data_IF_673382855978
#
_entry.id   IF_673382855978
#
_cell.length_a   1.000
_cell.length_b   1.000
_cell.length_c   1.000
_cell.angle_alpha   90.00
_cell.angle_beta   90.00
_cell.angle_gamma   90.00
#
_symmetry.space_group_name_H-M   'P 1'
#
loop_
_entity.id
_entity.type
_entity.pdbx_description
1 polymer ?
#
# COMPACT_ATOMS: atom_id res chain seq x y z
N UNK A 1 30.49 43.10 -10.44
CA UNK A 1 29.32 43.48 -11.65
C UNK A 1 29.55 42.69 -12.49
N UNK A 2 28.70 41.48 -12.52
CA UNK A 2 28.63 40.29 -13.55
C UNK A 2 27.98 39.35 -12.98
N UNK A 3 26.60 39.04 -12.58
CA UNK A 3 25.57 39.13 -13.35
C UNK A 3 25.28 37.48 -13.27
N UNK A 4 24.64 36.96 -12.06
CA UNK A 4 23.41 36.46 -12.20
C UNK A 4 22.61 35.96 -13.33
N UNK A 5 22.76 34.45 -13.37
CA UNK A 5 21.84 34.17 -14.58
C UNK A 5 21.32 32.74 -13.93
N UNK A 6 20.76 32.66 -12.29
CA UNK A 6 19.75 31.60 -12.17
C UNK A 6 18.55 31.88 -13.21
N UNK A 7 18.13 30.79 -14.66
CA UNK A 7 16.93 30.67 -14.56
C UNK A 7 16.72 29.28 -14.64
N UNK A 8 15.63 28.64 -13.83
CA UNK A 8 14.68 27.83 -13.63
C UNK A 8 14.51 26.80 -14.75
N UNK A 9 15.17 25.79 -15.61
CA UNK A 9 14.44 24.78 -16.11
C UNK A 9 12.99 24.27 -15.41
N UNK A 10 12.59 24.90 -15.53
CA UNK A 10 11.43 23.76 -14.84
C UNK A 10 11.15 22.46 -16.06
N UNK A 11 10.47 21.62 -15.24
CA UNK A 11 10.34 20.69 -15.98
C UNK A 11 9.05 20.38 -16.26
N UNK A 12 8.67 20.75 -17.59
CA UNK A 12 7.55 20.46 -18.02
C UNK A 12 7.15 18.99 -18.31
N UNK A 13 7.13 18.34 -17.24
CA UNK A 13 5.80 16.76 -17.13
C UNK A 13 4.93 17.03 -17.69
N UNK A 14 4.98 16.87 -19.28
CA UNK A 14 3.80 16.89 -20.26
C UNK A 14 2.94 15.96 -19.86
N UNK A 15 1.50 16.52 -19.12
CA UNK A 15 0.35 15.39 -18.92
C UNK A 15 0.02 15.27 -20.36
N UNK A 16 -0.24 13.99 -20.66
CA UNK A 16 -0.35 13.10 -21.88
C UNK A 16 -1.96 13.40 -21.61
N UNK A 17 -2.43 13.40 -23.23
CA UNK A 17 -3.94 12.94 -23.12
C UNK A 17 -4.09 11.73 -23.05
N UNK A 18 -4.95 11.33 -21.82
CA UNK A 18 -5.61 10.08 -21.41
C UNK A 18 -6.17 9.32 -22.34
N UNK A 19 -5.94 8.13 -22.07
CA UNK A 19 -6.88 7.05 -23.11
C UNK A 19 -7.43 5.78 -22.59
N UNK A 20 -8.40 5.12 -23.26
CA UNK A 20 -8.70 3.98 -22.90
C UNK A 20 -7.71 2.92 -21.85
N UNK A 21 -6.73 2.95 -22.25
CA UNK A 21 -5.57 2.26 -21.75
C UNK A 21 -5.22 2.68 -19.99
N UNK A 22 -5.65 4.15 -19.52
CA UNK A 22 -5.33 4.10 -18.53
C UNK A 22 -6.72 3.76 -17.38
N UNK A 23 -8.31 3.80 -18.26
CA UNK A 23 -9.09 2.84 -17.79
C UNK A 23 -8.76 1.31 -17.79
N UNK A 24 -8.32 1.00 -18.26
CA UNK A 24 -8.30 -0.84 -18.30
C UNK A 24 -6.99 -0.86 -18.03
N UNK A 25 -5.98 -0.40 -17.42
CA UNK A 25 -5.06 -0.44 -16.62
C UNK A 25 -3.67 -1.03 -17.33
N UNK A 26 -3.12 0.23 -17.79
CA UNK A 26 -1.42 0.14 -18.42
C UNK A 26 -0.24 1.27 -17.24
N UNK A 27 0.02 0.36 -16.82
CA UNK A 27 1.21 1.27 -16.46
C UNK A 27 2.30 -0.28 -16.73
N UNK A 28 2.95 -0.08 -17.59
CA UNK A 28 3.73 -1.17 -18.33
C UNK A 28 3.16 -2.28 -18.75
N UNK A 29 2.04 -2.37 -19.73
CA UNK A 29 2.12 -3.45 -20.38
C UNK A 29 3.53 -3.50 -21.33
N UNK A 30 4.57 -3.53 -21.05
CA UNK A 30 5.56 -4.43 -21.84
C UNK A 30 4.87 -6.39 -22.20
N UNK A 31 5.32 -6.37 -23.54
CA UNK A 31 4.84 -7.74 -24.07
C UNK A 31 6.19 -8.37 -23.36
N UNK A 32 5.89 -9.93 -23.10
CA UNK A 32 6.96 -10.81 -22.25
C UNK A 32 5.64 -11.87 -21.23
N UNK A 33 4.98 -12.73 -22.41
CA UNK A 33 6.09 -13.64 -22.47
C UNK A 33 5.81 -14.98 -21.32
N UNK A 34 4.91 -15.89 -21.86
CA UNK A 34 4.64 -17.30 -21.19
C UNK A 34 5.61 -17.96 -20.81
N UNK A 35 5.88 -18.44 -19.79
CA UNK A 35 7.17 -18.85 -19.21
C UNK A 35 6.13 -19.77 -17.69
N UNK A 36 5.42 -21.02 -18.03
CA UNK A 36 5.60 -21.78 -17.08
C UNK A 36 6.81 -22.59 -16.65
N UNK A 37 6.83 -22.12 -14.64
CA UNK A 37 7.40 -22.75 -14.27
C UNK A 37 6.93 -24.00 -13.28
N UNK A 38 7.11 -25.11 -13.48
CA UNK A 38 6.53 -26.58 -13.02
C UNK A 38 7.16 -26.72 -12.13
N UNK A 39 6.78 -27.00 -10.78
CA UNK A 39 7.34 -27.60 -9.56
C UNK A 39 8.04 -29.14 -9.63
N UNK A 40 9.61 -28.84 -9.32
CA UNK A 40 10.69 -29.82 -9.47
C UNK A 40 10.21 -30.53 -8.42
N UNK A 41 9.18 -31.66 -8.55
CA UNK A 41 9.54 -32.66 -7.20
C UNK A 41 10.47 -34.22 -7.57
N UNK A 42 11.48 -33.74 -6.85
CA UNK A 42 12.24 -35.19 -6.84
C UNK A 42 13.55 -34.93 -5.82
N UNK A 43 14.28 -35.38 -4.83
CA UNK A 43 14.12 -37.37 -4.95
C UNK A 43 15.02 -37.39 -3.26
N UNK A 44 14.35 -38.18 -2.47
CA UNK A 44 15.67 -38.99 -2.17
C UNK A 44 14.79 -39.74 -0.93
N UNK A 45 14.58 -41.28 -1.82
CA UNK A 45 14.38 -42.36 -0.58
C UNK A 45 15.37 -42.97 -0.08
N UNK A 46 15.03 -43.92 1.01
CA UNK A 46 15.95 -45.14 1.27
C UNK A 46 17.25 -45.59 2.21
N UNK A 47 17.24 -45.98 2.94
CA UNK A 47 18.21 -46.78 3.38
C UNK A 47 19.41 -46.29 5.26
N UNK A 48 19.62 -47.23 5.89
CA UNK A 48 19.40 -48.37 6.50
C UNK A 48 20.20 -48.63 7.50
N UNK A 49 19.65 -48.90 8.53
CA UNK A 49 20.53 -49.41 9.86
C UNK A 49 21.96 -48.89 10.40
N UNK A 50 21.20 -48.99 12.25
CA UNK A 50 22.65 -48.91 12.68
C UNK A 50 22.55 -48.87 14.53
N UNK A 51 22.91 -50.20 15.06
CA UNK A 51 22.06 -49.97 15.96
C UNK A 51 23.22 -49.79 17.63
N UNK A 52 22.92 -49.65 18.45
CA UNK A 52 23.78 -49.71 19.89
C UNK A 52 23.67 -48.54 20.54
N UNK A 53 23.58 -48.37 21.99
CA UNK A 53 23.09 -49.23 22.81
C UNK A 53 23.03 -48.59 24.33
N UNK A 54 23.03 -48.96 25.24
CA UNK A 54 23.29 -48.14 26.86
C UNK A 54 22.07 -47.85 26.59
N UNK A 55 21.50 -48.73 28.14
CA UNK A 55 21.10 -48.58 29.58
C UNK A 55 20.72 -47.50 30.78
N UNK A 56 19.47 -47.80 30.98
CA UNK A 56 19.38 -46.60 31.81
C UNK A 56 17.79 -46.40 32.71
N UNK A 57 18.11 -47.77 33.46
CA UNK A 57 16.60 -48.43 34.32
C UNK A 57 15.87 -46.95 35.05
N UNK A 58 14.64 -46.90 34.72
CA UNK A 58 13.34 -46.25 35.81
C UNK A 58 13.95 -46.98 37.01
N UNK A 59 13.05 -45.80 37.34
CA UNK A 59 12.19 -45.73 38.65
C UNK A 59 11.88 -44.02 39.02
N UNK A 60 10.95 -43.60 38.91
CA UNK A 60 9.72 -44.19 39.94
C UNK A 60 9.49 -43.33 41.00
N UNK A 61 8.48 -42.40 41.01
CA UNK A 61 8.59 -42.08 42.73
C UNK A 61 8.03 -42.61 43.52
N UNK A 62 9.39 -42.76 44.72
CA UNK A 62 8.65 -42.88 46.27
C UNK A 62 9.23 -42.10 47.03
N UNK A 63 8.16 -41.33 48.13
CA UNK A 63 7.88 -40.53 48.87
C UNK A 63 8.81 -41.58 50.31
N UNK A 64 9.82 -41.27 50.95
CA UNK A 64 10.32 -41.81 52.24
C UNK A 64 11.35 -40.93 52.57
N UNK A 65 11.47 -40.35 53.93
CA UNK A 65 12.05 -38.93 54.61
C UNK A 65 13.83 -39.11 53.97
N UNK A 66 13.84 -38.71 53.38
CA UNK A 66 15.21 -37.59 52.81
C UNK A 66 16.00 -37.66 54.18
N UNK A 67 17.01 -38.44 54.86
CA UNK A 67 17.81 -37.83 55.61
C UNK A 67 18.64 -36.50 55.41
N UNK A 68 18.28 -35.19 55.76
CA UNK A 68 19.26 -34.05 55.15
C UNK A 68 20.74 -34.69 55.19
N UNK A 69 21.56 -34.54 54.10
CA UNK A 69 23.23 -34.87 54.25
C UNK A 69 23.90 -34.25 55.58
N UNK A 70 24.54 -34.53 56.04
CA UNK A 70 25.14 -33.93 57.66
C UNK A 70 25.84 -32.74 57.21
N UNK A 71 26.22 -32.27 55.78
CA UNK A 71 26.81 -31.08 55.23
C UNK A 71 25.82 -29.95 56.06
N UNK A 72 24.62 -30.15 55.83
CA UNK A 72 23.24 -29.66 55.34
C UNK A 72 23.53 -28.73 57.56
N UNK A 73 24.02 -28.76 58.20
CA UNK A 73 23.99 -28.72 59.65
C UNK A 73 24.88 -27.59 59.91
N UNK A 74 25.93 -27.68 59.12
CA UNK A 74 26.20 -26.28 58.85
C UNK A 74 26.11 -25.42 58.66
N UNK A 75 25.14 -25.55 57.64
CA UNK A 75 24.42 -24.12 56.88
C UNK A 75 23.12 -23.56 58.22
N UNK A 76 23.14 -22.11 58.30
CA UNK A 76 22.52 -21.10 58.91
C UNK A 76 20.80 -22.13 58.59
N UNK A 77 19.97 -22.38 59.57
CA UNK A 77 18.24 -22.37 59.44
C UNK A 77 17.66 -21.35 59.50
N UNK A 78 18.26 -20.24 59.61
CA UNK A 78 17.50 -18.69 59.42
C UNK A 78 17.21 -19.07 58.23
N UNK A 79 15.89 -18.06 58.07
CA UNK A 79 15.31 -17.58 56.94
C UNK A 79 15.97 -16.12 56.83
N UNK A 80 16.75 -16.06 55.99
CA UNK A 80 17.24 -14.65 55.21
C UNK A 80 16.30 -13.23 55.76
N UNK A 81 16.76 -12.34 55.60
CA UNK A 81 16.25 -11.07 55.90
C UNK A 81 14.95 -10.68 54.66
N UNK A 82 13.96 -10.98 55.12
CA UNK A 82 12.57 -10.77 54.57
C UNK A 82 12.03 -12.43 54.31
N UNK A 83 10.91 -12.33 54.00
CA UNK A 83 10.25 -13.50 53.62
C UNK A 83 10.49 -14.12 53.12
N UNK A 84 11.42 -14.76 52.88
CA UNK A 84 12.62 -15.45 52.09
C UNK A 84 12.76 -16.90 52.78
N UNK A 85 12.90 -18.32 52.10
CA UNK A 85 12.65 -19.76 52.61
C UNK A 85 14.14 -19.73 52.91
N UNK A 86 14.62 -20.45 54.22
CA UNK A 86 16.07 -20.33 54.68
C UNK A 86 16.46 -21.42 54.19
N UNK A 87 18.35 -20.85 54.15
CA UNK A 87 19.08 -21.38 53.13
C UNK A 87 18.76 -22.90 52.80
N UNK A 88 18.57 -23.68 53.81
CA UNK A 88 18.21 -25.34 53.78
C UNK A 88 17.26 -25.93 53.01
N UNK A 89 16.24 -24.72 53.40
CA UNK A 89 14.27 -24.86 52.20
C UNK A 89 14.85 -24.47 50.82
N UNK A 90 15.28 -23.77 50.58
CA UNK A 90 16.38 -23.49 49.03
C UNK A 90 17.29 -24.63 48.84
N UNK A 91 17.68 -25.00 49.36
CA UNK A 91 18.85 -25.91 48.87
C UNK A 91 18.58 -27.83 48.44
N UNK A 92 17.28 -27.48 49.59
CA UNK A 92 16.19 -28.66 49.32
C UNK A 92 15.24 -28.36 47.78
N UNK A 93 15.25 -27.57 47.95
CA UNK A 93 13.99 -27.24 46.71
C UNK A 93 14.28 -27.29 45.49
N UNK A 94 15.76 -26.58 45.14
CA UNK A 94 16.75 -27.06 44.42
C UNK A 94 17.80 -27.87 44.13
N UNK A 95 17.70 -28.81 44.89
CA UNK A 95 17.57 -30.51 44.40
C UNK A 95 19.29 -30.93 44.71
N UNK A 96 19.62 -29.52 45.53
CA UNK A 96 21.67 -29.92 45.70
C UNK A 96 21.70 -31.27 47.00
N UNK A 97 22.13 -31.80 46.07
CA UNK A 97 22.58 -33.01 47.43
C UNK A 97 24.03 -33.20 48.08
N UNK A 98 24.92 -32.48 47.04
CA UNK A 98 26.25 -32.87 47.73
C UNK A 98 26.75 -31.09 47.54
N UNK A 99 28.13 -30.69 48.62
CA UNK A 99 28.67 -29.72 47.65
C UNK A 99 29.47 -29.41 46.48
N UNK A 100 29.39 -30.26 46.03
CA UNK A 100 29.84 -30.39 44.20
C UNK A 100 28.55 -29.80 43.46
N UNK A 101 27.45 -30.34 44.33
CA UNK A 101 26.17 -30.05 43.21
C UNK A 101 25.95 -28.41 43.97
N UNK A 102 26.46 -28.17 44.92
CA UNK A 102 26.59 -26.56 45.20
C UNK A 102 27.41 -25.65 44.89
N UNK A 103 28.52 -26.21 44.51
CA UNK A 103 29.64 -25.30 43.65
C UNK A 103 29.04 -25.37 41.76
N UNK A 104 28.62 -26.47 41.41
CA UNK A 104 28.45 -26.73 40.27
C UNK A 104 27.11 -25.83 40.10
N UNK A 105 25.57 -25.93 40.53
CA UNK A 105 24.76 -24.58 40.78
C UNK A 105 25.87 -23.20 40.63
N UNK A 106 26.75 -22.92 41.85
CA UNK A 106 26.93 -21.62 41.57
C UNK A 106 27.91 -21.02 40.91
N UNK A 107 28.53 -21.70 39.88
CA UNK A 107 29.24 -21.91 38.48
C UNK A 107 28.28 -21.78 37.43
N UNK A 108 27.42 -22.53 37.56
CA UNK A 108 26.34 -22.23 36.33
C UNK A 108 25.67 -20.88 36.27
N UNK A 109 25.55 -20.71 37.75
CA UNK A 109 24.69 -19.50 37.76
C UNK A 109 25.71 -18.07 37.76
N UNK A 110 27.05 -18.04 38.01
CA UNK A 110 28.22 -17.36 37.44
C UNK A 110 28.25 -17.51 36.38
N UNK A 111 28.07 -18.53 35.37
CA UNK A 111 28.37 -18.42 34.09
C UNK A 111 27.48 -17.90 33.42
N UNK A 112 26.13 -18.27 34.32
CA UNK A 112 24.98 -18.08 32.89
C UNK A 112 24.83 -16.26 33.65
N UNK A 113 25.14 -15.68 34.90
CA UNK A 113 25.16 -13.84 35.32
C UNK A 113 26.31 -13.48 34.46
N UNK A 114 27.38 -14.38 33.75
CA UNK A 114 28.36 -13.52 33.30
C UNK A 114 28.44 -13.62 31.58
N UNK A 115 27.43 -14.80 31.16
CA UNK A 115 27.55 -15.23 29.83
C UNK A 115 26.17 -14.20 29.62
N UNK A 116 25.03 -14.06 30.00
CA UNK A 116 23.91 -13.55 29.83
C UNK A 116 23.40 -12.57 29.46
N UNK A 117 24.21 -11.24 29.49
CA UNK A 117 24.57 -10.26 28.93
C UNK A 117 22.61 -9.19 29.72
N UNK A 118 22.96 -9.68 31.07
CA UNK A 118 21.93 -8.69 32.20
C UNK A 118 21.75 -7.39 31.96
N UNK A 119 20.81 -7.11 30.69
CA UNK A 119 19.91 -5.56 31.11
C UNK A 119 19.64 -5.95 32.20
N UNK A 120 19.57 -4.86 33.21
CA UNK A 120 18.92 -4.44 34.35
C UNK A 120 17.65 -3.68 34.00
N UNK A 121 16.37 -4.86 34.09
CA UNK A 121 14.91 -3.97 33.56
C UNK A 121 14.71 -2.99 34.59
N UNK A 122 14.74 -1.67 34.00
CA UNK A 122 14.10 -0.43 35.04
C UNK A 122 12.88 -1.10 36.16
N UNK A 123 12.87 -0.79 36.93
CA UNK A 123 11.41 -0.65 37.75
C UNK A 123 10.68 0.60 37.89
N UNK A 124 9.90 0.55 38.53
CA UNK A 124 8.95 1.80 38.48
C UNK A 124 9.74 2.90 39.42
N UNK A 125 10.36 3.80 38.89
CA UNK A 125 10.70 5.15 39.68
C UNK A 125 12.88 4.24 39.48
N UNK A 126 13.13 4.03 38.32
CA UNK A 126 14.21 3.52 37.97
C UNK A 126 14.93 5.41 37.36
N UNK A 127 16.45 5.94 37.52
CA UNK A 127 16.69 7.08 37.48
C UNK A 127 17.02 6.80 36.19
N UNK A 128 17.34 7.97 35.83
CA UNK A 128 17.47 8.64 34.18
C UNK A 128 18.67 7.22 33.34
N UNK A 129 19.65 7.25 34.66
CA UNK A 129 21.33 6.50 34.14
C UNK A 129 20.59 5.06 33.76
N UNK A 130 19.60 4.34 34.58
CA UNK A 130 18.79 3.17 34.73
C UNK A 130 18.48 2.95 33.67
N UNK A 131 17.29 3.83 33.23
CA UNK A 131 16.93 4.14 31.92
C UNK A 131 17.65 3.92 30.70
N UNK A 132 18.71 4.94 30.60
CA UNK A 132 19.77 5.29 29.82
C UNK A 132 20.39 3.64 29.23
N UNK A 133 20.88 3.42 30.30
CA UNK A 133 21.81 1.93 30.24
C UNK A 133 21.02 0.72 29.78
N UNK A 134 19.75 0.71 30.09
CA UNK A 134 18.90 -0.09 29.55
C UNK A 134 18.56 -0.28 27.91
N UNK A 135 18.17 1.17 27.85
CA UNK A 135 17.78 1.23 26.54
C UNK A 135 19.07 1.18 25.52
N UNK A 136 20.25 1.57 25.93
CA UNK A 136 21.45 1.01 24.91
C UNK A 136 21.74 -0.65 25.15
N UNK A 137 21.46 -1.26 26.06
CA UNK A 137 21.51 -2.34 26.57
C UNK A 137 20.62 -3.44 25.56
N UNK A 138 19.48 -2.57 25.41
CA UNK A 138 18.12 -3.29 24.45
C UNK A 138 18.40 -2.76 23.09
N UNK A 139 19.64 -2.41 22.76
CA UNK A 139 19.56 -1.49 21.40
C UNK A 139 18.76 -0.34 20.45
N UNK A 140 18.73 0.55 21.38
CA UNK A 140 17.71 1.84 21.50
C UNK A 140 19.44 2.37 20.85
N UNK A 141 18.63 3.46 19.49
CA UNK A 141 19.72 4.59 19.23
C UNK A 141 20.11 5.50 20.00
N UNK A 142 21.16 6.18 20.31
CA UNK A 142 21.78 7.41 21.31
C UNK A 142 20.66 8.92 20.35
N UNK A 143 20.71 8.87 19.37
CA UNK A 143 19.69 9.51 18.77
C UNK A 143 18.81 9.12 17.21
N UNK A 144 17.33 9.73 17.12
CA UNK A 144 16.44 9.62 16.24
C UNK A 144 17.36 9.30 14.67
N UNK A 145 18.01 9.71 14.66
CA UNK A 145 19.13 9.46 13.06
C UNK A 145 19.70 8.34 13.37
N UNK A 146 19.48 7.74 14.03
CA UNK A 146 20.16 6.24 14.26
C UNK A 146 19.11 5.27 13.55
N UNK A 147 17.94 5.01 13.75
CA UNK A 147 17.01 4.54 12.64
C UNK A 147 17.15 4.62 11.45
N UNK A 148 17.29 3.31 10.34
CA UNK A 148 17.73 3.37 9.11
C UNK A 148 16.46 2.77 8.57
N UNK A 149 15.14 3.47 8.09
CA UNK A 149 14.30 2.80 7.00
C UNK A 149 14.57 2.46 5.48
N UNK A 150 14.67 1.43 5.06
CA UNK A 150 15.25 0.97 3.91
C UNK A 150 13.52 1.11 2.62
N UNK A 151 13.63 1.66 1.84
CA UNK A 151 12.48 2.06 1.00
C UNK A 151 12.74 0.66 -0.18
N UNK A 152 11.37 0.56 0.28
CA UNK A 152 11.02 -0.74 -0.67
C UNK A 152 11.17 -0.69 -2.20
N UNK A 153 11.07 -1.52 -2.80
CA UNK A 153 11.13 -1.55 -4.01
C UNK A 153 9.95 -1.86 -4.96
N UNK A 154 9.80 -0.85 -5.72
CA UNK A 154 8.17 -0.86 -6.52
C UNK A 154 8.51 -1.80 -8.07
N UNK A 155 7.34 -1.90 -8.54
CA UNK A 155 7.00 -3.23 -9.30
C UNK A 155 8.26 -2.66 -10.74
N UNK A 156 8.92 -1.20 -10.97
CA UNK A 156 9.66 -1.03 -12.06
C UNK A 156 10.88 -1.60 -11.39
N UNK A 157 10.81 -1.98 -10.78
CA UNK A 157 12.63 -2.62 -9.69
C UNK A 157 13.31 -1.02 -9.06
N UNK A 158 12.61 0.49 -8.70
CA UNK A 158 12.85 1.06 -8.70
C UNK A 158 12.50 1.57 -6.80
N UNK A 159 13.79 1.93 -5.98
CA UNK A 159 13.68 2.58 -4.94
C UNK A 159 12.37 3.28 -4.45
N UNK A 160 10.87 3.25 -3.93
CA UNK A 160 9.79 3.83 -3.81
C UNK A 160 10.48 5.36 -2.68
N UNK A 161 10.32 6.10 -3.41
CA UNK A 161 10.16 7.39 -2.47
C UNK A 161 9.52 7.56 -1.28
N UNK A 162 9.95 7.16 0.06
CA UNK A 162 9.65 7.54 1.31
C UNK A 162 9.26 8.83 1.75
N UNK A 163 8.09 9.02 2.59
CA UNK A 163 7.80 10.46 2.76
C UNK A 163 9.35 10.82 4.02
N UNK A 164 9.88 11.56 3.94
CA UNK A 164 11.13 11.57 4.65
C UNK A 164 10.60 12.56 6.18
N UNK A 165 9.36 13.03 5.97
CA UNK A 165 8.97 13.83 7.30
C UNK A 165 8.43 12.82 8.14
N UNK A 166 7.65 11.93 7.71
CA UNK A 166 6.63 10.56 8.52
C UNK A 166 8.11 9.97 9.00
N UNK A 167 9.07 9.40 7.83
CA UNK A 167 9.73 8.58 8.76
C UNK A 167 10.88 9.22 9.75
N UNK A 168 11.21 10.67 10.06
CA UNK A 168 10.89 11.38 10.86
C UNK A 168 10.74 11.41 12.29
N UNK A 169 9.10 11.59 11.91
CA UNK A 169 8.57 11.59 12.92
C UNK A 169 8.34 9.85 13.40
N UNK A 170 8.55 9.15 12.82
CA UNK A 170 8.37 7.75 13.41
C UNK A 170 9.59 7.57 14.41
N UNK A 171 10.99 7.65 13.60
CA UNK A 171 12.27 7.78 14.17
C UNK A 171 12.15 8.59 15.98
N UNK A 172 11.56 9.65 15.55
CA UNK A 172 11.35 10.48 16.74
C UNK A 172 10.50 10.16 18.14
N UNK A 173 9.27 9.40 17.49
CA UNK A 173 8.67 8.52 18.43
C UNK A 173 9.70 7.21 19.15
N UNK A 174 9.87 6.64 18.19
CA UNK A 174 11.05 5.31 18.55
C UNK A 174 11.78 5.45 19.45
N UNK A 175 12.83 6.90 19.29
CA UNK A 175 13.69 7.63 20.58
C UNK A 175 13.27 8.06 21.75
N UNK A 176 12.04 8.20 22.32
CA UNK A 176 11.68 8.87 22.96
C UNK A 176 10.92 7.88 23.67
N UNK A 177 10.41 6.80 23.10
CA UNK A 177 9.76 5.50 23.81
C UNK A 177 10.56 4.93 23.90
N UNK A 178 12.00 4.84 23.58
CA UNK A 178 13.05 3.59 23.86
C UNK A 178 12.78 2.44 22.84
N UNK A 179 12.37 2.44 21.50
CA UNK A 179 12.29 0.93 20.83
C UNK A 179 13.86 0.54 20.45
N UNK A 180 13.86 -0.10 20.20
CA UNK A 180 15.13 -0.78 19.57
C UNK A 180 15.07 -0.81 18.28
N UNK A 181 16.19 -0.43 17.82
CA UNK A 181 16.23 -0.51 16.23
C UNK A 181 16.19 -1.20 15.63
N UNK A 182 16.60 -2.73 15.08
CA UNK A 182 15.87 -3.39 14.97
C UNK A 182 14.48 -4.14 14.89
N UNK A 183 13.88 -4.09 15.74
CA UNK A 183 12.30 -4.61 15.53
C UNK A 183 11.62 -3.44 15.23
N UNK A 184 12.03 -2.33 15.46
CA UNK A 184 11.34 -0.83 15.01
C UNK A 184 11.82 -0.72 13.38
N UNK A 185 12.91 -1.04 12.83
CA UNK A 185 13.15 -0.68 11.21
C UNK A 185 12.39 -2.07 10.33
N UNK A 186 12.13 -3.09 11.55
CA UNK A 186 11.72 -4.58 10.93
C UNK A 186 9.85 -4.22 10.71
N UNK A 187 9.36 -3.55 11.56
CA UNK A 187 8.09 -3.21 11.75
C UNK A 187 7.78 -2.18 10.50
N UNK A 188 8.84 -1.16 10.17
CA UNK A 188 8.28 0.02 9.52
C UNK A 188 8.22 -0.70 8.12
N UNK A 189 9.21 -1.72 8.27
CA UNK A 189 9.55 -2.15 6.54
C UNK A 189 8.45 -3.08 6.41
N UNK A 190 8.09 -4.15 7.36
CA UNK A 190 6.77 -4.80 6.87
C UNK A 190 5.29 -4.11 6.88
N UNK A 191 5.04 -3.20 7.34
CA UNK A 191 3.73 -1.96 7.22
C UNK A 191 3.76 -1.45 5.93
N UNK A 192 4.77 -1.14 5.61
CA UNK A 192 5.59 -0.46 4.36
C UNK A 192 5.34 -1.50 2.99
N UNK A 193 5.81 -2.87 3.20
CA UNK A 193 5.63 -4.15 2.50
C UNK A 193 4.02 -4.49 2.11
N UNK A 194 3.34 -4.50 3.22
CA UNK A 194 1.74 -4.79 3.86
C UNK A 194 1.18 -4.06 2.73
N UNK A 195 1.44 -2.71 2.73
CA UNK A 195 0.16 -1.71 2.42
C UNK A 195 0.87 -1.42 0.75
N UNK A 196 1.91 -2.14 0.48
CA UNK A 196 1.91 -2.26 -1.31
C UNK A 196 1.68 -3.52 -1.32
N UNK A 197 1.42 -4.58 -1.03
CA UNK A 197 0.78 -5.90 -1.29
C UNK A 197 -0.79 -5.44 -1.48
N UNK A 198 -1.07 -4.80 -0.42
CA UNK A 198 -2.48 -4.43 -0.38
C UNK A 198 -2.87 -3.58 -1.66
N UNK A 199 -2.01 -2.62 -2.16
CA UNK A 199 -2.22 -1.62 -3.08
C UNK A 199 -2.22 -2.44 -4.48
N UNK A 200 -1.27 -3.49 -4.77
CA UNK A 200 -1.02 -4.51 -5.26
C UNK A 200 -2.16 -5.31 -5.92
N UNK A 201 -2.21 -5.86 -4.86
CA UNK A 201 -3.66 -6.90 -4.69
C UNK A 201 -5.04 -6.03 -5.48
N UNK A 202 -5.07 -4.85 -4.48
CA UNK A 202 -6.17 -3.94 -5.08
C UNK A 202 -6.14 -3.33 -6.77
N UNK A 203 -4.92 -3.25 -7.03
CA UNK A 203 -4.53 -2.70 -8.73
C UNK A 203 -4.96 -3.61 -9.57
N UNK A 204 -4.74 -5.37 -9.10
CA UNK A 204 -4.57 -6.39 -9.84
C UNK A 204 -6.51 -6.62 -10.23
N UNK A 205 -7.12 -6.81 -8.75
CA UNK A 205 -8.45 -6.39 -8.82
C UNK A 205 -8.99 -5.82 -10.02
N UNK A 206 -8.90 -4.24 -9.96
CA UNK A 206 -9.44 -3.25 -10.90
C UNK A 206 -8.65 -3.61 -12.55
N UNK A 207 -7.83 -4.75 -12.29
CA UNK A 207 -7.33 -4.75 -13.83
C UNK A 207 -8.10 -6.03 -14.49
N UNK A 208 -7.99 -6.55 -13.39
CA UNK A 208 -8.91 -8.18 -13.73
C UNK A 208 -10.69 -7.43 -14.19
N UNK A 209 -11.15 -6.99 -13.43
CA UNK A 209 -12.75 -6.45 -13.61
C UNK A 209 -12.72 -5.54 -14.98
N UNK A 210 -12.13 -4.39 -15.85
CA UNK A 210 -11.42 -3.87 -16.63
C UNK A 210 -11.59 -4.70 -17.88
N UNK A 211 -10.79 -6.28 -17.84
CA UNK A 211 -10.70 -7.20 -18.71
C UNK A 211 -12.40 -7.95 -19.16
N UNK A 212 -12.74 -8.04 -17.84
CA UNK A 212 -14.39 -8.61 -17.48
C UNK A 212 -15.08 -7.72 -18.63
N UNK A 213 -14.86 -6.68 -18.10
CA UNK A 213 -16.00 -5.38 -18.79
C UNK A 213 -15.63 -5.41 -20.32
N UNK A 214 -14.05 -6.13 -21.44
CA UNK A 214 -13.67 -5.72 -22.26
C UNK A 214 -14.30 -7.23 -23.09
N UNK A 215 -14.02 -8.67 -22.63
CA UNK A 215 -14.86 -9.46 -22.77
C UNK A 215 -16.41 -9.66 -22.99
N UNK A 216 -16.87 -8.87 -21.96
CA UNK A 216 -17.99 -8.62 -22.59
C UNK A 216 -18.88 -7.98 -23.16
N UNK A 217 -17.90 -7.41 -24.19
CA UNK A 217 -18.50 -5.93 -25.41
C UNK A 217 -18.13 -7.18 -26.32
N UNK A 218 -17.67 -8.31 -26.42
CA UNK A 218 -17.46 -9.34 -27.34
C UNK A 218 -16.79 -8.00 -28.68
N UNK A 219 -17.64 -8.43 -30.42
CA UNK A 219 -17.70 -8.07 -31.26
C UNK A 219 -17.36 -6.29 -31.23
N UNK A 220 -17.68 -5.78 -30.32
CA UNK A 220 -18.14 -4.42 -30.35
C UNK A 220 -17.02 -3.79 -29.43
N UNK A 221 -15.57 -4.69 -28.43
CA UNK A 221 -14.61 -4.01 -27.94
C UNK A 221 -13.76 -2.83 -28.66
N UNK A 222 -13.46 -3.43 -29.58
CA UNK A 222 -12.64 -2.45 -30.47
C UNK A 222 -13.62 -1.25 -30.82
N UNK A 223 -14.73 -1.17 -30.84
CA UNK A 223 -15.41 -0.35 -31.48
C UNK A 223 -15.64 0.85 -30.15
N UNK A 224 -15.56 0.78 -28.61
CA UNK A 224 -16.44 0.70 -27.31
C UNK A 224 -15.00 1.70 -27.09
N UNK A 225 -13.88 0.70 -27.26
CA UNK A 225 -12.46 1.27 -26.96
C UNK A 225 -12.30 2.78 -27.36
N UNK A 226 -12.09 2.67 -29.04
CA UNK A 226 -12.00 4.22 -29.46
C UNK A 226 -13.38 4.95 -29.30
N UNK A 227 -14.36 4.77 -28.96
CA UNK A 227 -15.49 5.68 -28.62
C UNK A 227 -14.93 6.39 -26.77
N UNK A 228 -14.08 5.38 -26.18
CA UNK A 228 -13.70 5.81 -25.34
C UNK A 228 -12.72 6.88 -24.90
N UNK A 229 -11.71 6.53 -25.74
CA UNK A 229 -10.28 7.13 -26.80
C UNK A 229 -10.72 9.03 -27.34
N UNK A 230 -12.25 9.01 -28.00
CA UNK A 230 -12.19 10.10 -28.49
C UNK A 230 -12.94 10.68 -27.35
N UNK A 231 -14.26 10.06 -26.38
CA UNK A 231 -14.30 11.10 -25.48
C UNK A 231 -13.43 11.81 -24.31
N UNK A 232 -12.36 10.76 -23.80
CA UNK A 232 -11.50 11.42 -23.23
C UNK A 232 -10.29 12.12 -23.84
N UNK A 233 -10.53 12.38 -25.31
CA UNK A 233 -9.54 13.54 -25.86
C UNK A 233 -10.66 14.85 -25.61
N UNK A 234 -11.93 14.58 -26.17
CA UNK A 234 -12.75 16.11 -26.12
C UNK A 234 -12.98 16.51 -24.71
N UNK A 235 -13.35 15.81 -24.25
CA UNK A 235 -13.84 16.07 -22.56
C UNK A 235 -12.16 17.16 -21.88
N UNK A 236 -10.58 16.76 -22.90
CA UNK A 236 -9.96 17.12 -22.14
C UNK A 236 -9.17 16.15 -20.81
N UNK A 237 -9.71 15.20 -20.46
CA UNK A 237 -8.99 14.20 -19.69
C UNK A 237 -8.02 13.60 -19.97
N UNK A 238 -6.96 13.94 -18.79
CA UNK A 238 -5.82 13.60 -18.66
C UNK A 238 -5.66 12.02 -18.14
N UNK A 239 -4.59 11.40 -18.51
CA UNK A 239 -4.44 10.23 -17.31
C UNK A 239 -4.72 10.20 -16.23
N UNK A 240 -3.98 11.27 -15.58
CA UNK A 240 -4.50 11.02 -13.93
C UNK A 240 -6.04 11.02 -13.21
N UNK A 241 -6.65 12.30 -14.28
CA UNK A 241 -8.35 12.19 -14.54
C UNK A 241 -8.87 11.15 -14.27
N UNK A 242 -8.55 9.90 -15.68
CA UNK A 242 -8.93 8.86 -16.35
C UNK A 242 -8.47 7.94 -15.02
N UNK A 243 -7.72 7.71 -14.32
CA UNK A 243 -6.71 6.99 -13.36
C UNK A 243 -7.69 7.35 -12.39
N UNK A 244 -7.98 8.68 -11.76
CA UNK A 244 -9.05 8.89 -10.61
C UNK A 244 -10.45 8.36 -10.73
N UNK A 245 -10.84 8.64 -12.08
CA UNK A 245 -12.31 8.38 -12.02
C UNK A 245 -12.39 6.93 -12.02
N UNK A 246 -11.32 5.73 -13.00
CA UNK A 246 -11.57 4.61 -12.45
C UNK A 246 -11.30 3.89 -11.01
N UNK A 247 -10.39 4.33 -10.19
CA UNK A 247 -10.42 4.41 -8.79
C UNK A 247 -11.77 4.30 -7.92
N UNK A 248 -12.54 5.63 -8.38
CA UNK A 248 -13.07 6.08 -7.89
C UNK A 248 -14.87 5.73 -8.11
N UNK A 249 -15.19 5.41 -9.24
CA UNK A 249 -16.37 4.95 -9.39
C UNK A 249 -16.09 2.98 -10.25
N UNK A 250 -15.12 2.54 -9.98
CA UNK A 250 -14.67 1.62 -10.55
C UNK A 250 -14.47 1.10 -11.89
N UNK A 251 -13.51 0.24 -12.54
CA UNK A 251 -13.38 0.12 -14.11
C UNK A 251 -14.68 -0.11 -14.99
N UNK A 252 -15.74 -1.17 -14.67
CA UNK A 252 -17.10 -1.55 -15.22
C UNK A 252 -17.86 -0.26 -15.54
N UNK A 253 -17.90 0.58 -14.28
CA UNK A 253 -19.02 1.75 -14.75
C UNK A 253 -17.91 3.03 -15.48
N UNK A 254 -16.76 3.07 -15.16
CA UNK A 254 -16.28 4.11 -15.72
C UNK A 254 -16.00 4.13 -17.37
N UNK A 255 -15.72 2.52 -17.69
CA UNK A 255 -15.82 2.44 -19.10
C UNK A 255 -16.94 2.51 -19.96
N UNK A 256 -17.56 1.59 -19.21
CA UNK A 256 -19.26 1.78 -19.80
C UNK A 256 -20.02 3.59 -19.63
N UNK A 257 -19.52 4.70 -18.99
CA UNK A 257 -19.94 6.01 -19.36
C UNK A 257 -19.11 6.39 -20.11
N UNK A 258 -17.82 6.26 -20.01
CA UNK A 258 -16.85 6.86 -21.10
C UNK A 258 -17.42 6.45 -22.53
N UNK A 259 -17.64 4.88 -22.78
CA UNK A 259 -17.57 4.38 -23.91
C UNK A 259 -19.35 4.80 -24.97
N UNK A 260 -20.08 5.24 -23.76
CA UNK A 260 -21.35 5.43 -24.22
C UNK A 260 -21.64 7.01 -24.35
N UNK A 261 -20.45 8.12 -23.93
CA UNK A 261 -20.20 9.21 -24.02
C UNK A 261 -19.25 9.30 -25.59
N UNK A 262 -18.53 8.46 -25.66
CA UNK A 262 -17.74 8.29 -26.89
C UNK A 262 -18.52 8.03 -28.06
N UNK A 263 -19.24 7.57 -27.98
CA UNK A 263 -20.50 6.80 -29.10
C UNK A 263 -21.25 7.80 -29.87
N UNK A 264 -21.87 8.59 -28.97
CA UNK A 264 -22.49 9.20 -29.01
C UNK A 264 -22.07 10.50 -29.65
N UNK A 265 -20.76 10.90 -29.56
CA UNK A 265 -20.12 11.72 -30.24
C UNK A 265 -19.42 11.46 -31.55
N UNK A 266 -19.52 9.89 -31.66
CA UNK A 266 -19.20 9.45 -33.07
C UNK A 266 -20.59 9.63 -34.22
N UNK A 267 -21.50 9.26 -33.45
CA UNK A 267 -22.80 9.30 -34.28
C UNK A 267 -22.87 10.83 -34.58
N UNK A 268 -22.51 11.30 -33.74
CA UNK A 268 -22.70 12.92 -34.60
C UNK A 268 -21.70 13.78 -35.28
N UNK A 269 -20.56 13.14 -35.20
CA UNK A 269 -19.55 13.14 -36.08
C UNK A 269 -19.53 12.79 -37.55
N UNK A 270 -20.44 11.92 -37.59
CA UNK A 270 -20.44 10.45 -38.92
C UNK A 270 -21.31 11.30 -39.77
N UNK A 271 -22.70 12.42 -39.29
CA UNK A 271 -23.73 12.42 -40.17
C UNK A 271 -23.10 14.34 -40.26
N UNK A 272 -21.97 14.64 -39.81
CA UNK A 272 -21.46 16.30 -39.89
C UNK A 272 -20.04 16.26 -40.61
N UNK A 273 -19.62 15.57 -40.98
CA UNK A 273 -18.05 15.58 -41.53
C UNK A 273 -17.14 16.84 -41.22
N UNK A 274 -16.75 16.46 -39.75
CA UNK A 274 -15.24 17.22 -39.49
C UNK A 274 -16.26 18.06 -38.49
N UNK A 275 -15.14 17.96 -37.09
CA UNK A 275 -14.86 19.35 -35.77
C UNK A 275 -16.06 19.29 -35.27
N UNK A 276 -16.14 18.68 -34.45
CA UNK A 276 -17.15 18.94 -33.15
C UNK A 276 -17.66 20.33 -32.55
N UNK A 277 -18.44 20.83 -31.95
CA UNK A 277 -18.94 21.58 -31.37
C UNK A 277 -20.16 20.76 -30.93
N UNK A 278 -20.50 20.27 -30.09
CA UNK A 278 -21.53 20.10 -29.07
C UNK A 278 -22.94 20.82 -29.70
N UNK A 279 -24.08 20.23 -30.29
CA UNK A 279 -25.21 21.13 -30.49
C UNK A 279 -26.13 20.47 -31.22
N UNK A 280 -26.93 20.26 -31.46
CA UNK A 280 -28.30 20.06 -32.23
C UNK A 280 -27.78 20.41 -33.65
N UNK A 281 -27.99 19.56 -34.62
CA UNK A 281 -27.36 19.29 -36.01
C UNK A 281 -28.39 20.93 -36.76
N UNK A 282 -27.40 21.52 -37.40
CA UNK A 282 -27.91 22.85 -38.28
C UNK A 282 -29.42 22.64 -38.73
N UNK A 283 -29.97 20.90 -39.15
CA UNK A 283 -30.47 20.83 -40.02
C UNK A 283 -31.84 20.74 -38.56
N UNK A 284 -31.90 19.49 -37.63
CA UNK A 284 -32.34 19.84 -36.45
C UNK A 284 -32.96 20.97 -35.96
N UNK A 285 -31.68 22.44 -35.79
CA UNK A 285 -31.57 23.75 -35.41
C UNK A 285 -32.52 24.08 -36.13
N UNK A 286 -32.81 24.20 -37.49
CA UNK A 286 -33.59 24.62 -38.26
C UNK A 286 -35.27 23.94 -38.33
N UNK A 287 -35.44 22.78 -38.33
CA UNK A 287 -36.72 22.38 -37.51
C UNK A 287 -37.23 22.58 -36.50
N UNK A 288 -36.54 23.02 -35.66
CA UNK A 288 -36.96 23.32 -33.96
C UNK A 288 -37.49 24.63 -34.26
N UNK A 289 -36.16 25.37 -34.61
CA UNK A 289 -36.75 26.77 -35.44
C UNK A 289 -37.56 27.37 -35.92
N UNK A 290 -38.24 26.16 -36.97
CA UNK A 290 -39.83 26.41 -37.43
C UNK A 290 -40.77 25.92 -36.54
N UNK A 291 -40.43 25.09 -35.96
CA UNK A 291 -41.40 24.23 -34.45
C UNK A 291 -41.73 25.88 -33.80
N UNK A 292 -40.57 26.11 -33.16
CA UNK A 292 -40.95 27.25 -32.28
C UNK A 292 -41.09 28.87 -32.81
N UNK A 293 -40.91 28.90 -34.13
CA UNK A 293 -41.89 30.04 -34.67
C UNK A 293 -43.19 29.88 -34.52
N UNK A 294 -43.89 28.72 -34.33
CA UNK A 294 -45.57 28.43 -34.34
C UNK A 294 -46.20 28.62 -33.04
N UNK A 295 -44.99 29.09 -31.74
CA UNK A 295 -45.13 29.21 -30.62
C UNK A 295 -45.30 30.64 -30.07
N UNK A 296 -46.13 30.77 -29.88
CA UNK A 296 -46.18 32.99 -29.86
C UNK A 296 -46.07 32.89 -28.08
N UNK A 297 -46.33 31.76 -27.10
CA UNK A 297 -45.51 32.17 -25.76
C UNK A 297 -44.20 31.85 -25.80
N UNK A 298 -43.56 31.16 -26.55
CA UNK A 298 -42.05 31.18 -26.57
C UNK A 298 -41.52 32.76 -27.16
N UNK A 299 -41.98 33.07 -27.99
CA UNK A 299 -41.36 34.22 -28.99
C UNK A 299 -41.52 35.26 -28.24
N UNK A 300 -42.53 35.28 -27.60
CA UNK A 300 -42.33 36.73 -26.48
C UNK A 300 -41.32 36.39 -25.75
N UNK A 301 -41.21 35.23 -24.80
CA UNK A 301 -40.33 35.25 -23.94
C UNK A 301 -38.60 35.26 -24.63
N UNK A 302 -38.27 35.13 -25.71
CA UNK A 302 -37.13 35.23 -26.64
C UNK A 302 -37.01 37.23 -27.03
N UNK A 303 -38.31 37.61 -27.05
CA UNK A 303 -37.82 39.10 -26.42
C UNK A 303 -36.92 39.65 -25.93
N UNK A 304 -36.82 38.92 -24.61
CA UNK A 304 -36.46 39.32 -23.18
C UNK A 304 -34.60 38.52 -23.32
N UNK A 305 -33.72 39.41 -23.80
CA UNK A 305 -32.09 38.68 -23.70
C UNK A 305 -31.65 37.63 -22.45
N UNK A 306 -32.87 38.38 -21.27
CA UNK A 306 -31.96 37.34 -19.70
C UNK A 306 -33.04 36.29 -19.90
N UNK A 307 -33.53 35.82 -20.97
CA UNK A 307 -34.74 34.64 -20.73
C UNK A 307 -33.81 33.64 -20.91
N UNK A 308 -33.80 32.08 -20.61
CA UNK A 308 -33.66 30.72 -21.13
C UNK A 308 -33.87 30.91 -22.60
N UNK A 309 -35.27 30.70 -22.78
CA UNK A 309 -35.84 30.66 -24.51
C UNK A 309 -35.07 31.57 -25.24
N UNK A 310 -34.52 32.80 -24.90
CA UNK A 310 -33.53 33.75 -25.88
C UNK A 310 -32.35 33.04 -25.83
N UNK A 311 -31.78 32.67 -24.50
CA UNK A 311 -30.46 31.58 -24.67
C UNK A 311 -30.55 30.63 -25.31
N UNK A 312 -31.33 30.11 -25.50
CA UNK A 312 -31.83 28.69 -26.35
C UNK A 312 -32.02 29.00 -27.87
N UNK A 313 -32.56 30.10 -28.18
CA UNK A 313 -32.90 30.80 -29.51
C UNK A 313 -31.72 31.02 -30.15
N UNK A 314 -30.92 31.75 -29.78
CA UNK A 314 -29.75 32.43 -30.09
C UNK A 314 -28.69 30.55 -30.58
N UNK A 315 -28.46 30.17 -29.32
CA UNK A 315 -28.08 28.73 -29.77
C UNK A 315 -28.70 28.37 -30.82
N UNK A 316 -29.72 27.79 -31.34
CA UNK A 316 -30.15 27.11 -32.46
C UNK A 316 -29.91 28.24 -33.52
N UNK A 317 -29.94 29.55 -33.87
CA UNK A 317 -29.79 30.51 -34.88
C UNK A 317 -28.04 30.83 -35.41
N UNK A 318 -26.93 30.40 -34.31
CA UNK A 318 -25.83 30.28 -34.56
C UNK A 318 -25.22 28.72 -34.69
N UNK A 319 -26.21 27.53 -34.55
CA UNK A 319 -26.54 26.22 -34.42
C UNK A 319 -26.75 26.52 -36.17
N UNK A 320 -27.69 27.11 -37.01
CA UNK A 320 -27.87 27.30 -38.20
C UNK A 320 -26.78 27.75 -38.79
N UNK A 321 -26.32 28.74 -38.47
CA UNK A 321 -25.65 30.01 -39.28
C UNK A 321 -24.25 29.02 -39.71
N UNK A 322 -23.38 28.61 -38.99
CA UNK A 322 -22.29 27.37 -38.77
C UNK A 322 -22.32 26.49 -39.44
N UNK A 323 -23.86 26.10 -39.86
CA UNK A 323 -24.00 24.80 -40.72
C UNK A 323 -24.03 25.44 -42.04
N UNK A 324 -24.31 26.33 -42.37
CA UNK A 324 -24.66 27.23 -43.81
C UNK A 324 -23.38 27.58 -43.99
N UNK A 325 -22.15 28.32 -43.43
CA UNK A 325 -21.08 28.54 -43.24
C UNK A 325 -20.20 27.01 -43.70
N UNK A 326 -20.75 25.96 -42.81
CA UNK A 326 -20.33 24.84 -43.33
C UNK A 326 -19.94 24.14 -44.80
N UNK A 327 -21.43 24.47 -45.31
CA UNK A 327 -21.84 24.27 -46.78
C UNK A 327 -21.74 24.97 -47.70
N UNK A 328 -21.27 26.57 -47.07
CA UNK A 328 -20.50 27.07 -48.31
C UNK A 328 -19.26 26.95 -48.30
N UNK A 329 -18.54 26.40 -47.27
CA UNK A 329 -17.26 26.54 -47.54
C UNK A 329 -16.55 25.00 -48.04
N UNK A 330 -17.69 23.86 -48.31
CA UNK A 330 -17.62 22.32 -48.92
C UNK A 330 -17.92 22.64 -50.30
N UNK A 331 -18.56 23.50 -51.38
CA UNK A 331 -18.97 23.88 -52.54
C UNK A 331 -17.72 24.20 -53.34
#
# INVERSE_FOLDING_TARGET
MDNDDQNGGAGAGGAGTGGAGDLLGGAGAAAGGAGDQQQGAGDQGAGDQGNAGGDGQQQGADGQGAVDPDWYQHIPAEAGEGDEPSLRDWLKSAGIKDIAGLAKVARDNQKAVRDSGRVKVPGEGATAEEIAAYRKAVGVPEAPTGYEFKPPVGEDGQPLELNSATLDRIATFAHKHGLPKGPMEALVSDYIQGELDDRNTRTRALDSEAQAWVKAQGAEANAKIAAIDKAATALGLTKEDLQGLRMAWGPEKALTVMAKLGAGMAEDTLIGGGTGKFGVTGEQAQAEIDRLLGDADFMKKVSDPNSAEHARWKRLNDAVGDAADRKARAA
#
